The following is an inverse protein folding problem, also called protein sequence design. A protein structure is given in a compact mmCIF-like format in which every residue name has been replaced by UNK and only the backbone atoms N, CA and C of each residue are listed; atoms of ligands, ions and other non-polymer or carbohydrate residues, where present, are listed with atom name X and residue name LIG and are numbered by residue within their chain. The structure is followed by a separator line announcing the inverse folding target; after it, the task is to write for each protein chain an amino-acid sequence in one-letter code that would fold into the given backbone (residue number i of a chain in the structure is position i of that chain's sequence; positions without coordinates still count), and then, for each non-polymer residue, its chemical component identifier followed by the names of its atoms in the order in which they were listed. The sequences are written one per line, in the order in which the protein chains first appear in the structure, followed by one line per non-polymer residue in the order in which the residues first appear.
data_IF_999866457774
#
_entry.id   IF_999866457774
#
_cell.length_a   1.000
_cell.length_b   1.000
_cell.length_c   1.000
_cell.angle_alpha   90.00
_cell.angle_beta   90.00
_cell.angle_gamma   90.00
#
_symmetry.space_group_name_H-M   'P 1'
#
loop_
_entity.id
_entity.type
_entity.pdbx_description
1 polymer ?
#
# COMPACT_ATOMS: atom_id res chain seq x y z
N UNK A 1 13.79 -19.16 -49.71
CA UNK A 1 14.57 -18.61 -49.17
C UNK A 1 14.33 -19.50 -47.70
N UNK A 2 15.09 -20.57 -47.49
CA UNK A 2 15.33 -21.41 -46.17
C UNK A 2 15.14 -20.00 -44.45
N UNK A 3 14.27 -19.88 -44.21
CA UNK A 3 13.88 -19.60 -42.72
C UNK A 3 15.09 -20.99 -41.59
N UNK A 4 16.25 -20.59 -40.90
CA UNK A 4 16.57 -21.38 -40.39
C UNK A 4 16.17 -21.77 -39.48
N UNK A 5 16.14 -22.97 -38.96
CA UNK A 5 15.47 -23.90 -37.71
C UNK A 5 16.37 -22.71 -36.58
N UNK A 6 17.60 -22.52 -37.02
CA UNK A 6 17.69 -21.79 -35.29
C UNK A 6 17.14 -20.22 -34.99
N UNK A 7 16.70 -19.55 -36.46
CA UNK A 7 15.91 -18.30 -35.61
C UNK A 7 14.47 -19.04 -35.31
N UNK A 8 14.02 -19.78 -35.51
CA UNK A 8 12.85 -20.18 -34.67
C UNK A 8 13.14 -20.57 -33.05
N UNK A 9 14.68 -21.67 -33.10
CA UNK A 9 14.55 -21.81 -31.63
C UNK A 9 15.05 -20.47 -31.17
N UNK A 10 15.87 -19.29 -31.35
CA UNK A 10 16.18 -18.09 -30.52
C UNK A 10 14.90 -17.88 -29.97
N UNK A 11 13.96 -17.36 -31.34
CA UNK A 11 12.28 -17.27 -30.52
C UNK A 11 12.07 -18.01 -29.79
N UNK A 12 12.04 -18.98 -29.96
CA UNK A 12 10.80 -19.91 -28.47
C UNK A 12 12.03 -19.81 -27.03
N UNK A 13 13.58 -19.47 -27.09
CA UNK A 13 14.01 -19.11 -26.01
C UNK A 13 14.10 -18.03 -25.15
N UNK A 14 13.48 -16.87 -26.12
CA UNK A 14 13.39 -15.42 -25.68
C UNK A 14 11.87 -15.13 -25.28
N UNK A 15 10.93 -16.08 -25.61
CA UNK A 15 9.54 -16.89 -24.81
C UNK A 15 9.19 -17.70 -23.47
N UNK A 16 10.54 -17.94 -23.55
CA UNK A 16 10.40 -19.31 -22.80
C UNK A 16 11.32 -18.54 -21.32
N UNK A 17 11.90 -17.16 -21.30
CA UNK A 17 12.50 -16.48 -20.73
C UNK A 17 11.71 -15.47 -20.03
N UNK A 18 10.55 -15.43 -20.42
CA UNK A 18 9.49 -14.33 -19.60
C UNK A 18 9.42 -15.08 -18.35
N UNK A 19 10.45 -14.83 -17.37
CA UNK A 19 10.66 -15.02 -15.95
C UNK A 19 8.79 -14.72 -15.52
N UNK A 20 8.05 -16.16 -14.86
CA UNK A 20 6.47 -15.83 -14.58
C UNK A 20 6.31 -14.12 -14.34
N UNK A 21 5.69 -13.96 -15.01
CA UNK A 21 5.46 -12.37 -14.36
C UNK A 21 4.72 -12.42 -13.55
N UNK A 22 5.20 -12.24 -11.89
CA UNK A 22 4.32 -11.89 -10.82
C UNK A 22 3.07 -11.77 -10.80
N UNK A 23 2.09 -12.88 -10.69
CA UNK A 23 0.71 -12.19 -10.91
C UNK A 23 0.24 -11.44 -9.57
N UNK A 24 -0.48 -10.39 -9.47
CA UNK A 24 -1.26 -10.06 -8.27
C UNK A 24 -1.80 -10.94 -7.65
N UNK A 25 -2.13 -12.35 -8.01
CA UNK A 25 -2.10 -13.30 -7.12
C UNK A 25 -1.02 -13.99 -6.60
N UNK A 26 -0.20 -13.86 -7.03
CA UNK A 26 1.22 -14.87 -6.13
C UNK A 26 0.97 -14.75 -5.00
N UNK A 27 0.49 -13.09 -4.50
CA UNK A 27 0.73 -12.57 -2.89
C UNK A 27 -0.42 -13.27 -2.03
N UNK A 28 -1.70 -13.27 -2.73
CA UNK A 28 -2.72 -13.46 -1.83
C UNK A 28 -2.57 -14.62 -1.37
N UNK A 29 -2.69 -14.88 0.31
CA UNK A 29 -2.16 -15.88 0.83
C UNK A 29 -1.67 -15.56 2.09
N UNK A 30 -1.60 -16.81 2.85
CA UNK A 30 -0.88 -16.58 4.16
C UNK A 30 0.40 -16.59 4.16
N UNK A 31 1.02 -15.95 5.26
CA UNK A 31 3.27 -15.86 5.03
C UNK A 31 3.45 -15.67 6.05
N UNK A 32 4.05 -16.61 6.72
CA UNK A 32 4.80 -16.64 8.36
C UNK A 32 6.30 -16.47 7.77
N UNK A 33 6.84 -15.06 8.93
CA UNK A 33 8.25 -14.73 8.75
C UNK A 33 8.89 -16.43 9.70
N UNK A 34 10.07 -16.55 9.31
CA UNK A 34 11.21 -16.69 10.00
C UNK A 34 11.08 -16.91 11.35
N UNK A 35 11.79 -17.25 12.41
CA UNK A 35 11.79 -16.79 13.95
C UNK A 35 12.61 -15.40 13.55
N UNK A 36 12.64 -14.58 14.47
CA UNK A 36 12.61 -13.00 14.26
C UNK A 36 13.07 -13.18 16.53
N UNK A 37 13.26 -13.91 17.17
CA UNK A 37 13.33 -13.81 18.06
C UNK A 37 14.87 -13.86 18.34
N UNK A 38 15.03 -12.48 19.00
CA UNK A 38 16.54 -11.82 19.49
C UNK A 38 16.95 -11.15 18.30
N UNK A 39 16.47 -10.63 17.15
CA UNK A 39 16.72 -9.92 15.97
C UNK A 39 16.88 -8.29 16.26
N UNK A 40 16.84 -8.12 17.54
CA UNK A 40 17.04 -6.34 18.29
C UNK A 40 16.47 -5.62 17.40
N UNK A 41 15.12 -5.80 16.52
CA UNK A 41 14.32 -5.15 16.32
C UNK A 41 13.69 -4.45 17.35
N UNK A 42 12.86 -3.01 17.65
CA UNK A 42 12.57 -1.95 18.18
C UNK A 42 11.37 -2.92 19.45
N UNK A 43 11.08 -4.08 18.93
CA UNK A 43 10.06 -5.15 19.49
C UNK A 43 10.41 -6.00 19.93
N UNK A 44 11.80 -5.98 21.03
CA UNK A 44 11.50 -6.97 22.35
C UNK A 44 10.31 -7.95 22.90
N UNK A 45 10.40 -9.47 22.54
CA UNK A 45 9.47 -10.16 22.33
C UNK A 45 8.29 -10.66 20.97
N UNK A 46 8.64 -10.41 20.16
CA UNK A 46 8.33 -11.26 18.69
C UNK A 46 8.85 -12.38 18.26
N UNK A 47 8.22 -13.29 18.24
CA UNK A 47 8.67 -14.85 17.63
C UNK A 47 8.46 -14.68 16.00
N UNK A 48 7.49 -14.53 15.58
CA UNK A 48 6.81 -14.34 14.29
C UNK A 48 6.00 -13.43 13.86
N UNK A 49 5.84 -13.09 12.58
CA UNK A 49 5.04 -12.29 12.02
C UNK A 49 4.25 -13.03 10.90
N UNK A 50 2.92 -12.92 11.07
CA UNK A 50 1.93 -13.34 10.13
C UNK A 50 1.27 -12.95 8.70
N UNK A 51 1.66 -12.30 7.74
CA UNK A 51 0.91 -11.20 7.03
C UNK A 51 -0.18 -12.19 5.66
N UNK A 52 -1.46 -11.72 5.94
CA UNK A 52 -2.24 -12.49 5.59
C UNK A 52 -2.68 -11.63 4.17
N UNK A 53 -2.65 -11.87 3.00
CA UNK A 53 -2.98 -10.86 1.45
C UNK A 53 -4.23 -11.22 1.06
N UNK A 54 -5.60 -10.70 1.07
CA UNK A 54 -6.66 -10.51 0.31
C UNK A 54 -7.03 -10.67 -0.92
N UNK A 55 -7.63 -11.12 -1.83
CA UNK A 55 -7.98 -10.81 -3.48
C UNK A 55 -8.51 -9.39 -3.59
N UNK A 56 -8.99 -9.19 -2.32
CA UNK A 56 -9.53 -7.68 -2.45
C UNK A 56 -8.98 -6.29 -1.86
N UNK A 57 -7.36 -6.76 -1.66
CA UNK A 57 -6.46 -5.65 -1.48
C UNK A 57 -6.62 -5.64 -0.30
N UNK A 58 -7.21 -6.27 0.46
CA UNK A 58 -7.12 -6.02 2.10
C UNK A 58 -6.66 -7.17 2.64
N UNK A 59 -6.23 -7.29 4.06
CA UNK A 59 -5.15 -8.30 4.79
C UNK A 59 -5.21 -8.14 6.41
N UNK A 60 -4.68 -8.72 7.21
CA UNK A 60 -3.97 -8.46 8.04
C UNK A 60 -2.36 -8.93 8.16
N UNK A 61 -1.77 -8.25 9.41
CA UNK A 61 -0.53 -8.34 9.58
C UNK A 61 -0.53 -8.84 11.49
N UNK A 62 -0.22 -9.99 11.77
CA UNK A 62 -0.37 -10.83 13.04
C UNK A 62 1.21 -10.67 13.77
N UNK A 63 1.31 -9.57 14.78
CA UNK A 63 2.33 -10.52 15.56
C UNK A 63 2.31 -11.24 16.83
N UNK A 64 3.20 -12.09 16.48
CA UNK A 64 3.00 -13.30 17.35
C UNK A 64 4.50 -13.27 18.18
N UNK A 65 3.87 -13.36 20.33
CA UNK A 65 5.29 -12.82 20.94
C UNK A 65 5.40 -13.90 21.26
N UNK A 66 6.41 -14.41 22.27
CA UNK A 66 6.93 -15.34 22.99
C UNK A 66 6.20 -16.01 24.13
N UNK A 67 4.92 -15.08 24.56
CA UNK A 67 4.22 -15.69 25.53
C UNK A 67 2.57 -16.13 25.18
N UNK A 68 2.51 -16.22 23.33
CA UNK A 68 1.38 -17.01 22.52
C UNK A 68 0.66 -15.48 22.33
N UNK A 69 0.52 -14.42 22.94
CA UNK A 69 0.01 -13.35 22.62
C UNK A 69 -0.06 -12.87 20.98
N UNK A 70 -1.13 -12.13 20.71
CA UNK A 70 -1.02 -12.22 19.46
C UNK A 70 -2.09 -10.34 19.23
N UNK A 71 -0.87 -9.37 18.67
CA UNK A 71 -1.57 -8.19 18.30
C UNK A 71 -1.38 -8.02 16.59
N UNK A 72 -3.08 -7.77 16.41
CA UNK A 72 -3.33 -7.74 15.11
C UNK A 72 -3.68 -6.77 14.40
N UNK A 73 -2.97 -5.98 13.25
CA UNK A 73 -3.18 -5.06 12.62
C UNK A 73 -4.14 -5.15 10.93
N UNK A 74 -5.14 -4.55 10.52
CA UNK A 74 -5.74 -4.52 9.50
C UNK A 74 -4.73 -4.01 8.33
N UNK A 75 -4.28 -4.51 7.29
CA UNK A 75 -3.51 -3.62 6.24
C UNK A 75 -4.05 -3.69 4.45
N UNK A 76 -3.75 -2.72 4.04
CA UNK A 76 -4.17 -2.75 2.58
C UNK A 76 -2.56 -3.14 1.94
N UNK A 77 -3.13 -3.90 0.96
CA UNK A 77 -1.77 -4.19 -0.01
C UNK A 77 -2.01 -3.59 -1.50
N UNK A 78 -1.09 -3.51 -2.12
CA UNK A 78 -1.00 -2.95 -3.39
C UNK A 78 0.14 -3.83 -3.96
N UNK A 79 0.57 -3.50 -5.40
CA UNK A 79 1.04 -3.83 -6.83
C UNK A 79 1.72 -2.85 -7.00
N UNK A 80 2.58 -2.85 -7.39
CA UNK A 80 3.38 -1.63 -8.40
C UNK A 80 3.74 -2.69 -9.13
N UNK A 81 3.75 -1.58 -10.12
CA UNK A 81 4.28 -1.56 -11.98
C UNK A 81 5.39 -2.63 -12.26
N UNK A 82 6.42 -2.86 -11.78
CA UNK A 82 7.45 -3.38 -11.52
C UNK A 82 6.82 -4.86 -11.18
N UNK A 83 5.61 -4.76 -10.98
CA UNK A 83 5.47 -6.20 -10.29
C UNK A 83 5.85 -6.69 -8.85
N UNK A 84 6.50 -6.06 -8.02
CA UNK A 84 6.61 -5.99 -6.67
C UNK A 84 5.25 -5.65 -6.16
N UNK A 85 5.15 -6.18 -4.72
CA UNK A 85 4.29 -5.85 -3.63
C UNK A 85 4.61 -4.57 -2.39
N UNK A 86 3.78 -4.15 -1.88
CA UNK A 86 3.56 -4.05 -0.63
C UNK A 86 2.51 -3.34 0.15
N UNK A 87 2.58 -3.27 1.18
CA UNK A 87 1.13 -3.39 2.33
C UNK A 87 1.70 -2.18 3.54
N UNK A 88 0.41 -1.26 3.89
CA UNK A 88 0.06 -0.30 5.13
C UNK A 88 -0.67 -0.67 6.05
N UNK A 89 -0.27 -0.18 7.21
CA UNK A 89 -0.82 -0.36 8.26
C UNK A 89 -1.66 0.81 8.63
N UNK A 90 -1.17 1.80 8.40
CA UNK A 90 -2.35 3.41 8.21
C UNK A 90 -3.04 3.44 6.94
N UNK A 91 -3.69 2.97 6.33
CA UNK A 91 -4.05 3.03 5.04
C UNK A 91 -5.54 2.97 4.89
N UNK A 92 -6.24 4.00 4.80
CA UNK A 92 -7.64 4.19 4.38
C UNK A 92 -8.59 4.07 2.97
N UNK A 93 -9.89 3.60 3.08
CA UNK A 93 -10.16 3.84 1.80
C UNK A 93 -11.06 5.16 1.52
N UNK A 94 -10.47 5.66 0.54
CA UNK A 94 -11.43 7.31 -0.04
C UNK A 94 -12.44 6.64 -1.20
N UNK A 95 -13.37 7.33 -1.39
CA UNK A 95 -14.26 7.07 -2.77
C UNK A 95 -14.79 8.98 -2.91
N UNK A 96 -14.37 8.93 -4.01
CA UNK A 96 -15.08 9.78 -4.82
C UNK A 96 -16.57 10.18 -5.21
N UNK A 97 -17.07 11.34 -5.13
CA UNK A 97 -18.41 11.69 -6.02
C UNK A 97 -18.40 11.17 -7.54
N UNK A 98 -19.38 11.06 -7.68
CA UNK A 98 -19.84 11.32 -9.60
C UNK A 98 -19.17 12.05 -10.23
N UNK A 99 -19.80 13.33 -9.42
CA UNK A 99 -18.98 14.68 -10.18
C UNK A 99 -17.80 15.02 -9.56
N UNK A 100 -16.92 14.38 -9.16
CA UNK A 100 -15.66 14.92 -9.05
C UNK A 100 -15.19 15.61 -8.13
N UNK A 101 -16.00 16.41 -7.43
CA UNK A 101 -15.98 17.63 -6.14
C UNK A 101 -16.37 17.61 -5.27
N UNK A 102 -16.25 15.65 -4.36
CA UNK A 102 -15.94 15.40 -3.43
C UNK A 102 -15.48 14.25 -2.85
N UNK A 103 -14.45 14.18 -1.51
CA UNK A 103 -14.21 12.78 -2.05
C UNK A 103 -14.54 12.37 0.06
N UNK A 104 -14.77 11.10 0.49
CA UNK A 104 -15.03 10.92 1.50
C UNK A 104 -14.17 9.48 1.78
N UNK A 105 -13.58 9.93 3.05
CA UNK A 105 -13.12 8.37 3.37
C UNK A 105 -13.77 6.98 4.41
N UNK A 106 -13.14 6.52 5.02
CA UNK A 106 -13.08 5.55 5.30
C UNK A 106 -13.89 5.59 7.35
N UNK A 107 -13.10 6.62 7.18
CA UNK A 107 -12.77 7.70 8.65
C UNK A 107 -14.05 8.43 8.98
N UNK A 108 -14.54 8.74 8.10
CA UNK A 108 -15.54 9.46 7.82
C UNK A 108 -15.28 11.20 7.59
N UNK A 109 -13.84 11.23 7.32
CA UNK A 109 -13.62 12.93 6.76
C UNK A 109 -14.37 12.46 5.38
N UNK A 110 -14.46 13.88 5.19
CA UNK A 110 -14.46 14.86 3.82
C UNK A 110 -13.78 16.05 3.46
N UNK A 111 -13.39 15.74 1.93
CA UNK A 111 -12.64 16.68 0.84
C UNK A 111 -13.61 17.69 0.29
N UNK A 112 -13.45 18.76 0.34
CA UNK A 112 -13.82 19.45 -1.07
C UNK A 112 -12.79 19.50 -1.92
N UNK A 113 -13.09 19.34 -3.63
CA UNK A 113 -11.48 19.35 -4.33
C UNK A 113 -12.04 21.05 -4.40
N UNK A 114 -10.66 21.63 -4.74
CA UNK A 114 -10.50 22.79 -4.15
C UNK A 114 -9.57 23.55 -6.00
N UNK A 115 -8.52 22.17 -6.23
CA UNK A 115 -7.31 22.34 -7.42
C UNK A 115 -7.54 21.42 -8.32
N UNK A 116 -7.33 21.17 -9.06
CA UNK A 116 -7.20 20.35 -10.48
C UNK A 116 -8.51 20.32 -11.41
N UNK A 117 -8.66 19.30 -12.38
CA UNK A 117 -9.91 18.93 -12.92
C UNK A 117 -10.65 17.83 -12.48
N UNK A 118 -11.90 18.39 -12.47
CA UNK A 118 -13.51 17.17 -11.83
C UNK A 118 -12.89 15.84 -12.77
N UNK A 119 -12.87 15.80 -14.06
CA UNK A 119 -12.54 14.80 -14.64
C UNK A 119 -11.28 14.40 -14.58
N UNK A 120 -10.46 14.71 -14.08
CA UNK A 120 -9.07 13.66 -14.05
C UNK A 120 -9.01 12.72 -12.82
N UNK A 121 -10.31 12.17 -11.88
CA UNK A 121 -10.57 11.40 -11.31
C UNK A 121 -10.07 12.14 -9.72
N UNK A 122 -8.85 11.10 -9.32
CA UNK A 122 -8.61 11.84 -7.66
C UNK A 122 -7.19 12.26 -7.29
N UNK A 123 -6.24 12.70 -8.87
CA UNK A 123 -5.39 13.63 -8.76
C UNK A 123 -6.44 15.16 -8.63
N UNK A 124 -5.45 16.18 -7.80
CA UNK A 124 -5.79 17.62 -7.68
C UNK A 124 -5.30 17.80 -5.88
N UNK A 125 -6.44 19.18 -5.45
CA UNK A 125 -5.93 19.40 -4.71
C UNK A 125 -7.33 19.33 -3.67
N UNK A 126 -7.24 18.79 -2.56
CA UNK A 126 -8.34 18.06 -1.90
C UNK A 126 -8.24 19.46 -0.19
N UNK A 127 -9.12 20.15 0.43
CA UNK A 127 -9.07 20.54 1.70
C UNK A 127 -10.35 19.79 2.35
N UNK A 128 -10.35 19.25 3.59
CA UNK A 128 -11.46 19.20 4.40
C UNK A 128 -12.40 20.12 4.51
N UNK A 129 -13.14 19.31 4.52
CA UNK A 129 -14.73 20.86 4.78
C UNK A 129 -14.54 21.14 5.97
N UNK A 130 -14.43 20.39 7.19
CA UNK A 130 -14.59 20.29 8.69
C UNK A 130 -13.07 20.23 8.77
N UNK A 131 -13.22 20.41 10.00
CA UNK A 131 -11.77 20.19 11.31
C UNK A 131 -11.96 18.68 11.75
N UNK A 132 -11.03 18.22 11.73
CA UNK A 132 -11.24 16.79 12.75
C UNK A 132 -10.39 16.46 13.90
N UNK A 133 -10.78 15.99 14.82
CA UNK A 133 -9.92 16.25 16.56
C UNK A 133 -9.07 14.60 15.69
N UNK A 134 -7.62 15.04 16.58
CA UNK A 134 -7.00 13.86 16.60
C UNK A 134 -5.77 14.51 17.62
N UNK A 135 -5.79 13.16 18.21
CA UNK A 135 -4.42 13.43 19.54
C UNK A 135 -5.37 15.00 20.57
N UNK A 136 -6.94 15.53 20.80
CA UNK A 136 -7.47 16.39 21.59
C UNK A 136 -6.75 17.74 20.99
N UNK A 137 -6.84 17.99 19.59
CA UNK A 137 -6.76 18.92 19.06
C UNK A 137 -7.08 18.77 17.45
N UNK A 138 -8.06 20.14 16.89
CA UNK A 138 -8.93 20.05 16.30
C UNK A 138 -7.74 20.40 14.78
N UNK A 139 -8.19 19.27 13.46
CA UNK A 139 -7.20 20.09 12.57
C UNK A 139 -7.86 20.27 11.34
N UNK A 140 -7.64 21.12 10.54
CA UNK A 140 -7.57 21.50 8.79
C UNK A 140 -6.94 20.16 8.25
N UNK A 141 -6.78 19.67 7.20
CA UNK A 141 -6.21 19.07 6.31
C UNK A 141 -6.62 18.82 4.61
N UNK A 142 -5.37 19.68 3.89
CA UNK A 142 -5.19 19.55 2.64
C UNK A 142 -4.44 18.46 2.28
N UNK A 143 -5.27 17.74 1.34
CA UNK A 143 -4.10 16.94 0.33
C UNK A 143 -3.81 17.35 -1.34
N UNK A 144 -2.47 17.44 -1.57
CA UNK A 144 -2.09 17.38 -2.54
C UNK A 144 -2.09 16.12 -4.06
N UNK A 145 -2.84 15.37 -4.14
CA UNK A 145 -2.65 14.34 -5.12
C UNK A 145 -2.14 14.68 -6.34
N UNK A 146 -1.07 13.88 -6.81
CA UNK A 146 -0.18 13.85 -8.05
C UNK A 146 -0.86 12.81 -9.39
N UNK A 147 -0.70 12.96 -10.31
CA UNK A 147 -0.95 11.59 -11.52
C UNK A 147 0.15 10.76 -11.26
N UNK A 148 1.20 10.47 -10.43
CA UNK A 148 2.63 9.42 -10.58
C UNK A 148 1.41 8.78 -9.27
N UNK A 149 0.63 8.87 -8.50
CA UNK A 149 0.00 8.40 -7.98
C UNK A 149 0.92 9.06 -6.40
N UNK A 150 1.24 9.74 -6.61
CA UNK A 150 1.93 10.09 -4.83
C UNK A 150 1.32 11.54 -4.69
N UNK A 151 1.49 12.09 -3.44
CA UNK A 151 0.78 12.93 -3.01
C UNK A 151 1.69 13.52 -1.40
N UNK A 152 0.94 14.63 -1.01
CA UNK A 152 1.09 15.41 0.36
C UNK A 152 -0.01 15.87 0.98
N UNK A 153 -0.13 15.14 2.48
CA UNK A 153 -1.20 15.55 2.91
C UNK A 153 -0.45 16.54 4.52
N UNK A 154 -1.09 17.99 4.43
CA UNK A 154 -0.94 18.78 5.03
C UNK A 154 -1.76 19.30 6.64
N UNK A 155 -1.26 18.94 7.33
CA UNK A 155 -2.04 18.95 9.00
C UNK A 155 -2.04 20.33 9.43
N UNK A 156 -3.20 21.00 9.43
CA UNK A 156 -2.91 22.19 10.23
C UNK A 156 -3.93 22.34 10.93
N UNK A 157 -3.37 22.63 12.44
CA UNK A 157 -3.79 22.59 13.52
C UNK A 157 -5.00 24.15 13.60
N UNK A 158 -5.83 24.13 14.91
CA UNK A 158 -6.57 24.64 15.11
C UNK A 158 -5.73 26.55 15.44
N UNK A 159 -4.75 26.32 15.72
CA UNK A 159 -4.10 27.74 15.84
C UNK A 159 -3.19 28.09 14.76
N UNK A 160 -3.16 27.83 13.74
CA UNK A 160 -2.76 27.79 12.41
C UNK A 160 -0.94 27.25 12.12
N UNK A 161 -0.72 26.58 12.98
CA UNK A 161 0.23 25.54 13.16
C UNK A 161 0.56 23.98 12.24
N UNK A 162 1.27 23.87 10.94
CA UNK A 162 1.11 23.38 10.10
C UNK A 162 2.09 22.09 10.78
N UNK A 163 1.53 21.16 10.77
CA UNK A 163 2.76 19.44 11.03
C UNK A 163 3.76 19.68 9.97
N UNK A 164 4.47 18.63 9.93
CA UNK A 164 5.08 18.60 8.75
C UNK A 164 4.63 18.06 7.61
N UNK A 165 4.77 18.26 6.55
CA UNK A 165 3.31 17.23 4.95
C UNK A 165 4.01 15.65 5.64
N UNK A 166 3.37 15.10 5.41
CA UNK A 166 2.82 13.55 5.57
C UNK A 166 2.71 13.10 3.66
N UNK A 167 4.07 12.30 3.23
CA UNK A 167 4.24 11.95 2.02
C UNK A 167 2.83 10.69 1.84
N UNK A 168 2.28 11.10 0.72
CA UNK A 168 0.89 9.98 0.32
C UNK A 168 1.02 9.42 -0.45
N UNK A 169 0.76 8.19 -0.77
CA UNK A 169 0.44 7.25 -1.73
C UNK A 169 -0.85 6.51 -2.14
N UNK A 170 -1.10 6.54 -3.34
CA UNK A 170 -2.73 6.45 -3.25
C UNK A 170 -3.19 5.21 -4.52
N UNK A 171 -3.88 4.68 -4.40
CA UNK A 171 -3.91 3.53 -5.79
C UNK A 171 -5.65 3.31 -5.94
N UNK A 172 -5.65 3.39 -7.20
CA UNK A 172 -7.20 3.09 -8.00
C UNK A 172 -7.55 1.44 -7.41
N UNK A 173 -8.82 1.31 -7.22
CA UNK A 173 -9.13 0.34 -6.59
C UNK A 173 -10.38 -0.44 -7.19
N UNK A 174 -11.38 0.65 -7.33
CA UNK A 174 -12.36 0.37 -7.81
C UNK A 174 -13.10 1.45 -8.89
N UNK A 175 -13.71 1.55 -9.53
CA UNK A 175 -14.38 2.86 -9.99
C UNK A 175 -14.37 4.12 -9.20
N UNK A 176 -13.98 5.22 -9.25
CA UNK A 176 -14.01 6.33 -7.67
C UNK A 176 -13.81 5.87 -6.48
N UNK A 177 -12.66 4.97 -5.83
CA UNK A 177 -12.64 4.31 -5.36
C UNK A 177 -10.80 4.38 -5.07
N UNK A 178 -10.25 4.86 -4.14
CA UNK A 178 -8.91 4.82 -4.16
C UNK A 178 -8.63 4.84 -2.89
N UNK A 179 -7.53 3.76 -2.34
CA UNK A 179 -6.67 3.19 -1.11
C UNK A 179 -6.04 4.13 -1.08
N UNK A 180 -5.41 4.56 -0.11
CA UNK A 180 -4.48 5.77 0.00
C UNK A 180 -3.67 5.20 1.48
N UNK A 181 -2.71 6.08 1.69
CA UNK A 181 -2.23 5.30 3.20
C UNK A 181 -0.56 6.99 2.90
N UNK A 182 0.00 6.82 4.09
CA UNK A 182 1.53 7.54 4.19
C UNK A 182 2.42 6.51 3.72
N UNK A 183 3.39 7.12 3.41
CA UNK A 183 4.71 6.25 2.77
C UNK A 183 5.23 5.70 4.19
N UNK A 184 5.55 6.68 4.49
CA UNK A 184 6.13 5.70 6.07
C UNK A 184 5.67 4.64 6.78
N UNK A 185 4.49 4.29 6.52
CA UNK A 185 3.62 3.73 7.20
C UNK A 185 4.00 2.17 5.98
N UNK A 186 4.91 1.91 4.76
CA UNK A 186 4.30 1.06 3.98
C UNK A 186 5.51 0.43 3.74
N UNK A 187 5.17 -1.00 4.20
CA UNK A 187 6.39 -2.23 4.16
C UNK A 187 6.37 -2.41 2.78
N UNK A 188 7.70 -2.51 1.71
CA UNK A 188 7.95 -3.22 0.74
C UNK A 188 7.67 -4.69 0.34
N UNK A 189 7.60 -5.70 -0.19
CA UNK A 189 7.23 -7.43 0.01
C UNK A 189 7.30 -7.94 -1.89
N UNK A 190 8.66 -8.55 -1.79
CA UNK A 190 9.26 -9.20 -2.50
C UNK A 190 8.93 -11.09 -2.70
N UNK A 191 8.28 -11.11 -3.82
CA UNK A 191 8.25 -12.55 -4.21
C UNK A 191 9.33 -12.84 -4.44
N UNK A 192 10.20 -14.08 -4.67
CA UNK A 192 11.47 -14.60 -5.03
C UNK A 192 11.35 -15.58 -5.56
N UNK A 193 12.35 -15.74 -6.86
CA UNK A 193 11.89 -17.23 -7.36
C UNK A 193 11.97 -18.41 -7.02
N UNK A 194 12.55 -18.41 -6.06
CA UNK A 194 12.31 -19.74 -4.91
C UNK A 194 10.58 -19.76 -4.50
N UNK A 195 9.76 -19.04 -4.69
CA UNK A 195 8.43 -19.08 -3.90
C UNK A 195 8.51 -18.39 -2.64
N UNK A 196 9.53 -17.94 -1.52
CA UNK A 196 9.95 -16.86 -0.83
C UNK A 196 9.42 -15.42 -0.75
N UNK A 197 8.68 -14.81 0.16
CA UNK A 197 8.88 -13.46 0.52
C UNK A 197 9.87 -12.63 0.83
N UNK A 198 10.35 -11.65 0.91
CA UNK A 198 11.01 -10.71 1.25
C UNK A 198 10.57 -9.74 1.82
N UNK A 199 10.44 -8.90 3.18
CA UNK A 199 9.99 -7.48 3.17
C UNK A 199 11.27 -6.47 3.03
N UNK A 200 10.83 -5.38 3.42
CA UNK A 200 11.87 -3.93 3.04
C UNK A 200 12.61 -4.28 4.36
N UNK A 201 12.41 -4.92 5.76
CA UNK A 201 13.14 -5.24 6.76
C UNK A 201 14.40 -6.54 6.41
N UNK A 202 13.88 -6.94 5.33
CA UNK A 202 14.57 -8.18 4.84
C UNK A 202 14.25 -9.70 5.84
N UNK A 203 13.23 -9.35 5.97
CA UNK A 203 12.86 -10.65 7.03
C UNK A 203 12.06 -11.92 6.06
N UNK A 204 12.95 -12.62 6.25
CA UNK A 204 12.16 -14.31 4.92
C UNK A 204 10.57 -14.68 5.24
N UNK A 205 10.08 -15.01 4.47
CA UNK A 205 8.31 -15.30 4.61
C UNK A 205 8.41 -16.60 3.84
N UNK A 206 7.79 -17.60 4.28
CA UNK A 206 7.08 -19.13 3.81
C UNK A 206 5.50 -18.96 3.42
N UNK A 207 5.37 -19.02 2.50
CA UNK A 207 3.60 -19.43 2.34
C UNK A 207 2.93 -20.72 2.52
N UNK A 208 2.07 -20.24 3.38
CA UNK A 208 1.53 -21.66 3.94
C UNK A 208 0.28 -22.23 2.59
#
# INVERSE_FOLDING_TARGET
MKMSLLTLAVMAVVICSAGCVSSPHDIIGTWTSEDISGLGLPLPDVTHIIVEFTPDRKGTETWVYTNGGRYVSNISWIENDDGTFAYAYESWLTTLTENGTLACDEEGRVFNRIGGDADSGYPGTWAAVEAYEYNGMFYTITNEIYPDNTGVSIWTNQDGVTDQPWEIIWYPYKENMYINYYKEALIGFTILDNGTGMDSYNLTYTKA
#
